data_IF_880164156910
#
_entry.id   IF_880164156910
#
_cell.length_a   1.000
_cell.length_b   1.000
_cell.length_c   1.000
_cell.angle_alpha   90.00
_cell.angle_beta   90.00
_cell.angle_gamma   90.00
#
_symmetry.space_group_name_H-M   'P 1'
#
loop_
_entity.id
_entity.type
_entity.pdbx_description
1 polymer ?
#
# COMPACT_ATOMS: atom_id res chain seq x y z
N UNK A 1 15.30 -34.30 24.27
CA UNK A 1 14.15 -33.72 24.60
C UNK A 1 14.79 -32.07 24.71
N UNK A 2 14.66 -31.37 23.67
CA UNK A 2 15.08 -29.96 23.29
C UNK A 2 14.32 -28.85 24.16
N UNK A 3 14.69 -28.19 25.48
CA UNK A 3 13.73 -27.66 26.47
C UNK A 3 13.27 -26.07 25.20
N UNK A 4 11.83 -25.64 24.80
CA UNK A 4 11.43 -24.93 24.42
C UNK A 4 11.85 -23.47 25.36
N UNK A 5 12.36 -23.59 25.59
CA UNK A 5 12.57 -21.94 26.23
C UNK A 5 14.74 -21.54 26.22
N UNK A 6 14.83 -21.50 25.82
CA UNK A 6 16.61 -20.92 25.57
C UNK A 6 16.12 -19.43 24.79
N UNK A 7 16.17 -18.01 25.48
CA UNK A 7 16.50 -16.83 24.96
C UNK A 7 17.08 -17.14 23.81
N UNK A 8 18.63 -17.89 23.66
CA UNK A 8 19.46 -17.93 22.60
C UNK A 8 18.85 -17.91 21.00
N UNK A 9 18.19 -19.50 21.42
CA UNK A 9 17.80 -20.12 20.31
C UNK A 9 16.52 -18.95 19.61
N UNK A 10 15.70 -18.23 20.73
CA UNK A 10 15.15 -17.42 20.23
C UNK A 10 15.33 -16.63 19.10
N UNK A 11 16.20 -15.60 20.48
CA UNK A 11 17.45 -14.24 19.45
C UNK A 11 17.57 -15.23 17.97
N UNK A 12 17.86 -15.97 17.49
CA UNK A 12 18.68 -16.30 16.51
C UNK A 12 17.46 -16.59 15.41
N UNK A 13 16.39 -17.27 15.73
CA UNK A 13 15.02 -17.62 14.89
C UNK A 13 14.77 -16.12 14.71
N UNK A 14 14.39 -15.24 15.51
CA UNK A 14 14.13 -13.57 15.45
C UNK A 14 15.36 -12.89 14.28
N UNK A 15 16.50 -13.43 14.34
CA UNK A 15 17.37 -12.64 13.49
C UNK A 15 17.16 -13.43 12.52
N UNK A 16 17.32 -14.30 12.25
CA UNK A 16 16.57 -15.38 10.87
C UNK A 16 15.46 -14.93 9.96
N UNK A 17 14.12 -14.84 11.08
CA UNK A 17 13.34 -14.09 10.45
C UNK A 17 12.88 -12.26 10.22
N UNK A 18 14.15 -11.82 10.97
CA UNK A 18 14.30 -10.09 10.68
C UNK A 18 15.16 -9.70 9.19
N UNK A 19 16.07 -11.06 9.09
CA UNK A 19 17.00 -11.01 7.89
C UNK A 19 16.14 -11.56 6.47
N UNK A 20 14.44 -12.15 6.22
CA UNK A 20 14.33 -13.03 5.46
C UNK A 20 12.92 -11.76 5.19
N UNK A 21 12.52 -11.11 6.32
CA UNK A 21 11.37 -9.93 6.21
C UNK A 21 12.06 -8.59 5.43
N UNK A 22 13.89 -8.30 5.91
CA UNK A 22 14.58 -7.20 5.07
C UNK A 22 14.75 -7.33 3.96
N UNK A 23 14.81 -8.53 3.44
CA UNK A 23 15.05 -9.20 2.12
C UNK A 23 13.23 -8.78 1.36
N UNK A 24 12.28 -9.21 1.63
CA UNK A 24 11.59 -9.14 0.96
C UNK A 24 10.49 -8.01 1.40
N UNK A 25 11.12 -7.36 2.32
CA UNK A 25 10.06 -5.44 2.26
C UNK A 25 11.23 -4.90 3.04
N UNK A 26 12.68 -4.05 2.65
CA UNK A 26 13.32 -3.20 2.60
C UNK A 26 12.82 -2.27 3.68
N UNK A 27 13.62 -1.89 4.47
CA UNK A 27 13.13 -0.48 5.45
C UNK A 27 13.30 1.08 4.92
N UNK A 28 12.22 1.44 3.79
CA UNK A 28 12.88 2.47 3.15
C UNK A 28 11.97 2.97 1.80
N UNK A 29 10.87 1.89 1.58
CA UNK A 29 10.11 1.44 0.78
C UNK A 29 8.56 2.53 0.42
N UNK A 30 8.33 2.85 1.71
CA UNK A 30 7.13 3.57 1.76
C UNK A 30 7.18 5.18 0.98
N UNK A 31 8.09 5.42 1.13
CA UNK A 31 8.89 7.14 0.33
C UNK A 31 9.14 6.51 -1.19
N UNK A 32 9.79 5.51 -0.60
CA UNK A 32 10.16 5.00 -2.37
C UNK A 32 9.00 4.76 -3.35
N UNK A 33 7.97 4.14 -2.79
CA UNK A 33 6.91 3.55 -3.74
C UNK A 33 6.16 5.24 -4.21
N UNK A 34 6.46 6.26 -2.98
CA UNK A 34 5.63 7.36 -3.55
C UNK A 34 6.49 8.49 -4.51
N UNK A 35 7.53 7.76 -3.97
CA UNK A 35 8.85 8.99 -5.00
C UNK A 35 8.39 8.02 -6.55
N UNK A 36 8.49 6.96 -6.52
CA UNK A 36 8.60 5.98 -7.78
C UNK A 36 6.95 5.86 -8.58
N UNK A 37 5.65 6.54 -7.56
CA UNK A 37 4.49 6.71 -7.82
C UNK A 37 4.58 8.47 -8.61
N UNK A 38 5.16 9.15 -8.02
CA UNK A 38 5.59 10.73 -8.22
C UNK A 38 6.09 10.97 -9.54
N UNK A 39 7.44 9.88 -9.55
CA UNK A 39 8.27 10.12 -10.38
C UNK A 39 7.24 9.34 -12.12
N UNK A 40 6.68 8.50 -12.01
CA UNK A 40 6.26 7.85 -13.52
C UNK A 40 4.91 8.72 -13.43
N UNK A 41 4.52 9.89 -12.52
CA UNK A 41 3.45 10.58 -12.94
C UNK A 41 3.86 11.89 -13.46
N UNK A 42 4.82 11.80 -12.83
CA UNK A 42 5.52 13.55 -13.30
C UNK A 42 5.93 13.57 -15.16
N UNK A 43 6.14 11.80 -15.83
CA UNK A 43 6.98 11.04 -16.70
C UNK A 43 5.70 11.03 -17.19
N UNK A 44 4.13 11.24 -17.24
CA UNK A 44 3.24 11.25 -17.52
C UNK A 44 2.81 9.47 -17.96
N UNK A 45 3.58 8.19 -17.33
CA UNK A 45 3.06 6.94 -17.85
C UNK A 45 1.95 6.45 -17.06
N UNK A 46 1.50 7.41 -16.28
CA UNK A 46 -0.07 7.26 -15.42
C UNK A 46 -0.73 7.55 -16.16
N UNK A 47 -0.48 8.14 -17.16
CA UNK A 47 -1.67 9.35 -17.96
C UNK A 47 -1.93 10.54 -17.54
N UNK A 48 -2.18 11.83 -18.57
CA UNK A 48 -1.74 12.86 -18.90
C UNK A 48 -2.84 13.33 -17.14
N UNK A 49 -3.64 13.41 -16.84
CA UNK A 49 -4.57 13.32 -15.48
C UNK A 49 -3.59 13.02 -14.28
N UNK A 50 -3.12 12.15 -13.83
CA UNK A 50 -2.03 11.70 -13.19
C UNK A 50 -0.73 12.72 -13.25
N UNK A 51 -0.39 12.74 -14.25
CA UNK A 51 0.92 14.33 -14.31
C UNK A 51 0.32 15.36 -13.79
N UNK A 52 -0.63 15.91 -14.69
CA UNK A 52 -1.16 17.45 -14.02
C UNK A 52 -1.71 17.27 -12.26
N UNK A 53 -1.87 16.05 -12.06
CA UNK A 53 -2.61 15.82 -10.08
C UNK A 53 -0.87 16.02 -9.69
N UNK A 54 0.20 14.89 -10.35
CA UNK A 54 1.44 15.28 -9.29
C UNK A 54 1.87 16.74 -9.56
N UNK A 55 1.61 17.45 -10.66
CA UNK A 55 2.18 18.87 -10.59
C UNK A 55 1.21 19.67 -9.46
N UNK A 56 0.36 18.95 -9.24
CA UNK A 56 -0.60 20.29 -7.91
C UNK A 56 -0.22 19.41 -6.51
N UNK A 57 0.12 18.16 -6.65
CA UNK A 57 0.70 17.74 -5.04
C UNK A 57 2.67 18.13 -5.13
N UNK A 58 3.17 18.26 -5.90
CA UNK A 58 4.44 19.20 -5.96
C UNK A 58 4.46 20.50 -5.58
N UNK A 59 3.47 20.95 -5.78
CA UNK A 59 3.02 22.13 -5.36
C UNK A 59 2.20 22.47 -3.94
N UNK A 60 2.24 21.60 -3.47
CA UNK A 60 0.61 21.50 -2.05
C UNK A 60 -0.40 22.07 -2.32
N UNK A 61 -0.99 21.67 -3.43
CA UNK A 61 -2.63 22.72 -3.81
C UNK A 61 -3.23 21.40 -3.45
N UNK A 62 -2.82 19.84 -3.41
CA UNK A 62 -3.38 19.25 -3.18
C UNK A 62 -2.43 17.81 -2.47
N UNK A 63 -3.08 16.80 -2.25
CA UNK A 63 -2.68 15.38 -1.62
C UNK A 63 -3.25 14.26 -2.57
N UNK A 64 -2.79 13.16 -2.67
CA UNK A 64 -2.71 11.90 -3.13
C UNK A 64 -4.26 11.76 -2.41
N UNK A 65 -4.20 11.47 -0.93
CA UNK A 65 -5.61 11.39 -0.31
C UNK A 65 -6.79 12.06 -0.92
N UNK A 66 -6.60 13.30 -0.76
CA UNK A 66 -7.57 14.11 -1.19
C UNK A 66 -7.98 14.05 -2.33
N UNK A 67 -7.40 13.97 -3.71
CA UNK A 67 -7.53 13.17 -4.47
C UNK A 67 -8.59 12.06 -4.53
N UNK A 68 -8.50 10.76 -3.92
CA UNK A 68 -8.75 9.21 -3.86
C UNK A 68 -10.41 9.43 -2.68
N UNK A 69 -10.07 10.97 -1.74
CA UNK A 69 -11.02 10.80 -1.22
C UNK A 69 -12.57 11.45 -1.43
N UNK A 70 -12.17 12.39 -2.62
CA UNK A 70 -12.68 13.01 -3.14
C UNK A 70 -12.80 14.90 -3.02
N UNK A 71 -11.73 15.27 -1.65
CA UNK A 71 -11.68 16.66 -1.21
C UNK A 71 -11.50 17.34 -2.52
N UNK A 72 -10.15 16.65 -3.01
CA UNK A 72 -9.75 17.45 -4.49
C UNK A 72 -11.13 17.49 -5.82
N UNK A 73 -11.84 18.21 -6.31
CA UNK A 73 -12.89 18.87 -6.68
C UNK A 73 -12.52 19.14 -8.04
N UNK A 74 -10.85 18.90 -8.38
CA UNK A 74 -10.70 19.22 -10.19
C UNK A 74 -11.17 18.19 -11.03
N UNK A 75 -11.45 18.88 -12.19
CA UNK A 75 -11.59 17.93 -13.15
C UNK A 75 -11.12 16.84 -13.60
N UNK A 76 -9.52 16.73 -13.13
CA UNK A 76 -8.90 16.05 -13.51
C UNK A 76 -8.92 14.67 -12.27
N UNK A 77 -9.22 15.18 -10.81
CA UNK A 77 -9.25 14.00 -9.88
C UNK A 77 -10.99 14.00 -9.91
N UNK A 78 -11.95 14.23 -10.56
CA UNK A 78 -13.33 13.47 -10.61
C UNK A 78 -12.63 12.52 -11.86
N UNK A 79 -12.08 12.95 -12.90
CA UNK A 79 -11.50 11.86 -14.24
C UNK A 79 -10.51 10.30 -13.42
N UNK A 80 -9.57 10.44 -12.82
CA UNK A 80 -8.88 9.71 -11.97
C UNK A 80 -9.79 8.54 -11.11
N UNK A 81 -10.68 9.20 -10.37
CA UNK A 81 -11.75 8.55 -9.57
C UNK A 81 -12.30 7.81 -10.13
N UNK A 82 -13.21 8.58 -11.81
CA UNK A 82 -14.34 7.87 -12.55
C UNK A 82 -13.70 6.55 -13.45
N UNK A 83 -12.59 6.88 -13.48
CA UNK A 83 -11.73 6.10 -14.42
C UNK A 83 -11.13 4.42 -13.87
N UNK A 84 -10.87 4.94 -12.68
CA UNK A 84 -10.61 3.79 -11.36
C UNK A 84 -11.63 2.91 -11.07
N UNK A 85 -12.09 3.78 -10.71
CA UNK A 85 -14.25 2.80 -10.42
C UNK A 85 -14.52 2.08 -11.85
N UNK A 86 -14.39 2.77 -12.60
CA UNK A 86 -14.89 1.27 -14.07
C UNK A 86 -13.96 0.26 -14.18
N UNK A 87 -12.71 0.60 -13.85
CA UNK A 87 -11.75 -0.53 -14.06
C UNK A 87 -11.87 -1.38 -12.63
N UNK A 88 -12.33 -1.27 -11.59
CA UNK A 88 -12.24 -2.00 -10.64
C UNK A 88 -13.56 -2.78 -11.18
N UNK A 89 -14.67 -2.40 -11.70
CA UNK A 89 -15.92 -2.60 -11.79
C UNK A 89 -15.48 -3.53 -12.93
N UNK A 90 -14.95 -3.54 -13.62
CA UNK A 90 -14.49 -4.41 -15.18
C UNK A 90 -13.80 -5.84 -14.63
N UNK A 91 -13.01 -5.53 -13.63
CA UNK A 91 -11.74 -6.28 -13.06
C UNK A 91 -12.82 -7.60 -11.80
N UNK A 92 -14.24 -6.57 -11.08
CA UNK A 92 -15.34 -7.51 -10.72
C UNK A 92 -15.75 -8.66 -11.18
N UNK A 93 -16.32 -8.25 -12.49
CA UNK A 93 -17.07 -8.73 -14.12
C UNK A 93 -15.85 -9.78 -14.23
N UNK A 94 -14.78 -9.25 -14.84
CA UNK A 94 -13.87 -10.44 -14.85
C UNK A 94 -14.22 -11.87 -13.90
N UNK A 95 -13.31 -11.65 -12.97
CA UNK A 95 -13.56 -12.55 -11.61
C UNK A 95 -14.93 -13.04 -11.37
N UNK A 96 -16.03 -12.63 -11.81
CA UNK A 96 -17.01 -13.49 -11.89
C UNK A 96 -17.52 -14.49 -12.59
N UNK A 97 -17.06 -14.00 -13.70
CA UNK A 97 -16.95 -14.54 -15.07
C UNK A 97 -15.93 -16.05 -15.34
N UNK A 98 -14.95 -15.91 -14.48
CA UNK A 98 -14.30 -16.62 -14.18
C UNK A 98 -14.10 -17.93 -13.57
N UNK A 99 -15.36 -17.61 -12.39
CA UNK A 99 -15.69 -18.55 -11.33
C UNK A 99 -17.22 -18.59 -11.44
N UNK A 100 -18.01 -19.02 -12.19
CA UNK A 100 -19.37 -19.13 -12.11
C UNK A 100 -20.26 -20.15 -11.23
N UNK A 101 -21.14 -19.48 -10.16
CA UNK A 101 -21.37 -19.98 -9.33
C UNK A 101 -21.00 -20.13 -7.85
N UNK A 102 -19.74 -19.13 -7.85
CA UNK A 102 -19.28 -18.90 -6.45
C UNK A 102 -20.25 -18.01 -5.81
N UNK A 103 -20.73 -17.99 -4.35
CA UNK A 103 -21.48 -17.25 -3.78
C UNK A 103 -21.19 -15.83 -3.39
N UNK A 104 -19.41 -16.07 -3.54
CA UNK A 104 -18.80 -14.93 -2.64
C UNK A 104 -18.52 -13.94 -3.88
N UNK A 105 -18.87 -12.39 -3.18
CA UNK A 105 -18.55 -11.34 -3.95
C UNK A 105 -17.36 -11.13 -3.90
N UNK A 106 -16.86 -11.13 -5.02
CA UNK A 106 -15.45 -10.23 -5.44
C UNK A 106 -15.08 -9.30 -5.35
N UNK A 107 -16.07 -8.20 -5.48
CA UNK A 107 -15.88 -6.93 -4.98
C UNK A 107 -15.57 -6.85 -3.45
N UNK A 108 -16.06 -7.52 -2.49
CA UNK A 108 -16.50 -7.29 -1.41
C UNK A 108 -14.93 -8.38 -0.49
N UNK A 109 -14.37 -9.76 -1.21
CA UNK A 109 -13.07 -9.98 -1.32
C UNK A 109 -11.80 -9.34 -1.74
N UNK A 110 -12.13 -8.64 -2.55
CA UNK A 110 -11.20 -7.33 -3.13
C UNK A 110 -10.91 -6.10 -1.84
N UNK A 111 -11.90 -6.36 -1.62
CA UNK A 111 -11.93 -4.49 -0.77
C UNK A 111 -11.75 -5.34 1.11
N UNK A 112 -11.59 -6.65 1.06
CA UNK A 112 -11.55 -7.01 2.41
C UNK A 112 -9.75 -7.19 1.99
N UNK A 113 -8.94 -7.93 1.46
CA UNK A 113 -7.96 -8.02 0.98
C UNK A 113 -6.88 -6.56 1.24
N UNK A 114 -7.54 -5.66 0.14
CA UNK A 114 -7.38 -4.29 0.40
C UNK A 114 -6.55 -3.76 1.58
N UNK A 115 -8.02 -3.83 2.24
CA UNK A 115 -8.16 -3.40 3.93
C UNK A 115 -7.43 -4.09 4.59
N UNK A 116 -7.08 -5.30 4.53
CA UNK A 116 -5.92 -6.24 5.68
C UNK A 116 -4.18 -5.69 5.08
N UNK A 117 -4.01 -5.73 3.87
CA UNK A 117 -3.11 -5.37 3.27
C UNK A 117 -2.57 -4.35 3.76
N UNK A 118 -3.43 -3.02 3.82
CA UNK A 118 -3.13 -1.76 4.16
C UNK A 118 -3.02 -1.44 5.91
N UNK A 119 -3.81 -2.59 6.46
CA UNK A 119 -3.59 -2.62 8.20
C UNK A 119 -2.17 -3.28 8.80
N UNK A 120 -1.74 -4.49 7.61
CA UNK A 120 -0.63 -5.10 7.85
C UNK A 120 0.24 -4.72 7.36
N UNK A 121 0.83 -3.12 6.65
CA UNK A 121 1.70 -2.48 6.12
C UNK A 121 1.65 -1.05 7.54
N UNK A 122 0.46 -0.88 7.96
CA UNK A 122 0.34 -0.02 9.13
C UNK A 122 1.07 -0.59 10.65
N UNK A 123 1.00 -1.55 10.65
CA UNK A 123 1.15 -2.35 12.08
C UNK A 123 2.92 -2.36 11.77
N UNK A 124 3.31 -2.93 10.83
CA UNK A 124 4.64 -2.75 10.34
C UNK A 124 5.59 -1.54 10.62
N UNK A 125 4.79 -0.25 9.99
CA UNK A 125 5.07 1.13 10.45
C UNK A 125 4.88 1.36 11.84
N UNK A 126 4.19 0.79 12.65
CA UNK A 126 3.89 1.08 13.93
C UNK A 126 5.35 0.15 14.57
N UNK A 127 5.40 -0.49 14.54
CA UNK A 127 6.50 -1.85 15.57
C UNK A 127 7.78 -0.89 15.04
N UNK A 128 7.99 -0.91 14.03
CA UNK A 128 9.61 0.02 13.32
C UNK A 128 9.75 1.27 14.37
N UNK A 129 8.52 2.46 13.88
CA UNK A 129 8.84 3.23 15.01
C UNK A 129 8.67 3.30 15.92
N UNK A 130 8.22 2.25 17.05
CA UNK A 130 8.17 1.98 18.53
C UNK A 130 9.76 1.24 18.77
N UNK A 131 10.25 0.33 18.05
CA UNK A 131 11.35 0.06 18.02
C UNK A 131 12.93 0.99 17.77
N UNK A 132 12.64 1.83 16.87
CA UNK A 132 13.29 2.92 16.69
C UNK A 132 13.58 4.41 17.91
N UNK A 133 12.47 4.21 18.66
CA UNK A 133 11.97 4.88 19.80
C UNK A 133 12.61 4.48 20.88
N UNK A 134 12.71 3.44 20.52
CA UNK A 134 13.00 2.45 21.98
C UNK A 134 14.72 2.72 22.23
N UNK A 135 15.10 2.30 20.70
CA UNK A 135 16.94 2.55 20.70
C UNK A 135 17.65 3.66 21.16
N UNK A 136 16.64 5.17 21.30
CA UNK A 136 16.66 6.31 21.10
C UNK A 136 16.33 6.71 22.41
N UNK A 137 15.99 6.01 23.32
CA UNK A 137 16.03 6.24 24.54
C UNK A 137 16.84 5.44 26.04
N UNK A 138 17.93 5.19 25.30
CA UNK A 138 18.73 5.00 26.29
C UNK A 138 19.70 6.25 26.06
#
# INVERSE_FOLDING_TARGET
MISANDPAAWRERLAAVRSELDELFPPGEAEDAEEAFAAQARAGMLGREWQVLQGRIDLNLTTREAVLSGEDDSVEAAFVRETGARQSEALVEALRRTAPGDSRDPGAELRALHAETTARGARIDAMLRDMAARERGI
#
